data_IF_302045673797
#
_entry.id   IF_302045673797
#
_cell.length_a   1.000
_cell.length_b   1.000
_cell.length_c   1.000
_cell.angle_alpha   90.00
_cell.angle_beta   90.00
_cell.angle_gamma   90.00
#
_symmetry.space_group_name_H-M   'P 1'
#
loop_
_entity.id
_entity.type
_entity.pdbx_description
1 polymer ?
#
# COMPACT_ATOMS: atom_id res chain seq x y z
N UNK A 1 24.04 8.97 -8.39
CA UNK A 1 23.29 8.22 -8.52
C UNK A 1 23.93 6.93 -8.43
N UNK A 2 24.14 6.48 -7.26
CA UNK A 2 24.60 5.28 -7.49
C UNK A 2 23.81 4.42 -6.98
N UNK A 3 22.62 3.76 -7.77
CA UNK A 3 21.49 2.53 -7.85
C UNK A 3 22.68 1.52 -7.45
N UNK A 4 22.65 0.49 -6.67
CA UNK A 4 23.96 -0.78 -6.49
C UNK A 4 23.42 -1.80 -7.92
N UNK A 5 23.93 -1.90 -8.59
CA UNK A 5 23.56 -2.72 -9.59
C UNK A 5 22.61 -3.88 -8.99
N UNK A 6 22.62 -4.53 -8.05
CA UNK A 6 22.32 -5.08 -7.27
C UNK A 6 20.90 -5.15 -7.50
N UNK A 7 20.51 -4.03 -7.06
CA UNK A 7 18.98 -3.66 -6.63
C UNK A 7 18.30 -3.63 -8.56
N UNK A 8 18.91 -3.08 -9.26
CA UNK A 8 18.63 -3.09 -10.57
C UNK A 8 18.23 -4.33 -10.87
N UNK A 9 18.68 -5.55 -10.56
CA UNK A 9 18.73 -6.74 -11.14
C UNK A 9 17.63 -7.98 -10.39
N UNK A 10 17.50 -7.06 -9.51
CA UNK A 10 16.02 -7.52 -8.51
C UNK A 10 15.13 -7.21 -9.09
N UNK A 11 14.56 -6.04 -9.22
CA UNK A 11 13.33 -5.36 -10.37
C UNK A 11 13.28 -6.09 -11.47
N UNK A 12 14.08 -6.49 -12.42
CA UNK A 12 14.21 -6.74 -13.23
C UNK A 12 12.94 -8.22 -13.07
N UNK A 13 13.11 -8.87 -12.24
CA UNK A 13 12.33 -10.80 -12.24
C UNK A 13 11.31 -10.58 -11.47
N UNK A 14 10.41 -9.58 -11.06
CA UNK A 14 9.29 -9.63 -11.05
C UNK A 14 7.90 -9.08 -11.87
N UNK A 15 7.52 -10.23 -12.15
CA UNK A 15 6.34 -10.19 -12.85
C UNK A 15 5.65 -9.76 -12.47
N UNK A 16 3.82 -9.05 -12.77
CA UNK A 16 2.85 -8.83 -11.92
C UNK A 16 2.35 -9.88 -11.15
N UNK A 17 2.51 -11.39 -11.54
CA UNK A 17 1.94 -12.54 -10.84
C UNK A 17 3.68 -13.24 -10.52
N UNK A 18 3.32 -13.43 -9.46
CA UNK A 18 4.74 -13.56 -8.78
C UNK A 18 5.03 -15.20 -9.28
N UNK A 19 6.19 -15.56 -9.66
CA UNK A 19 6.95 -16.82 -10.33
C UNK A 19 6.03 -18.08 -9.30
N UNK A 20 6.57 -17.73 -7.87
CA UNK A 20 5.95 -19.13 -6.98
C UNK A 20 4.71 -19.09 -6.58
N UNK A 21 3.75 -18.35 -7.23
CA UNK A 21 2.22 -18.44 -7.08
C UNK A 21 1.54 -19.95 -8.09
N UNK A 22 1.25 -20.76 -6.92
CA UNK A 22 0.80 -22.02 -7.07
C UNK A 22 -0.05 -22.04 -8.18
N UNK A 23 -0.22 -22.78 -9.21
CA UNK A 23 -0.77 -22.94 -10.49
C UNK A 23 -2.34 -23.03 -10.08
N UNK A 24 -2.54 -23.57 -9.45
CA UNK A 24 -4.02 -23.61 -8.94
C UNK A 24 -4.68 -22.21 -8.48
N UNK A 25 -3.99 -21.34 -7.84
CA UNK A 25 -4.34 -20.54 -7.83
C UNK A 25 -4.13 -19.32 -8.52
N UNK A 26 -3.68 -19.54 -9.75
CA UNK A 26 -3.96 -19.10 -10.84
C UNK A 26 -5.51 -18.33 -11.83
N UNK A 27 -6.43 -19.35 -11.31
CA UNK A 27 -7.83 -19.15 -11.63
C UNK A 27 -8.37 -19.23 -10.27
N UNK A 28 -9.99 -18.71 -10.55
CA UNK A 28 -10.68 -18.84 -9.39
C UNK A 28 -12.04 -18.33 -9.85
N UNK A 29 -13.43 -18.80 -8.90
CA UNK A 29 -14.86 -18.38 -9.35
C UNK A 29 -15.63 -17.47 -8.70
N UNK A 30 -16.07 -16.64 -10.00
CA UNK A 30 -16.28 -15.37 -9.27
C UNK A 30 -17.50 -15.80 -8.36
N UNK A 31 -18.38 -15.37 -7.46
CA UNK A 31 -19.42 -16.12 -6.29
C UNK A 31 -20.35 -15.82 -6.90
N UNK A 32 -20.92 -15.15 -7.58
CA UNK A 32 -21.97 -14.22 -8.23
C UNK A 32 -22.34 -14.72 -9.35
N UNK A 33 -21.58 -14.93 -10.36
CA UNK A 33 -21.88 -15.06 -11.70
C UNK A 33 -21.28 -16.22 -11.90
N UNK A 34 -20.69 -17.02 -10.98
CA UNK A 34 -19.84 -18.10 -11.73
C UNK A 34 -18.68 -18.43 -12.69
N UNK A 35 -18.15 -17.01 -13.19
CA UNK A 35 -17.34 -16.74 -14.09
C UNK A 35 -16.08 -17.36 -13.89
N UNK A 36 -14.87 -17.82 -14.42
CA UNK A 36 -13.48 -18.13 -14.41
C UNK A 36 -12.95 -16.45 -14.53
N UNK A 37 -12.42 -16.05 -13.26
CA UNK A 37 -11.61 -15.53 -13.32
C UNK A 37 -10.14 -15.32 -13.50
N UNK A 38 -9.34 -14.61 -14.19
CA UNK A 38 -8.03 -15.09 -13.82
C UNK A 38 -7.08 -14.15 -12.96
N UNK A 39 -6.16 -14.45 -12.41
CA UNK A 39 -5.09 -14.19 -11.56
C UNK A 39 -4.36 -13.18 -12.44
N UNK A 40 -4.29 -11.99 -11.83
CA UNK A 40 -4.02 -10.49 -12.73
C UNK A 40 -2.21 -9.98 -11.77
N UNK A 41 -2.25 -10.01 -10.61
CA UNK A 41 -1.59 -9.90 -9.65
C UNK A 41 -1.25 -10.65 -8.41
N UNK A 42 0.15 -11.10 -7.76
CA UNK A 42 -0.05 -11.95 -6.70
C UNK A 42 1.83 -11.35 -6.58
N UNK A 43 1.65 -11.59 -4.95
CA UNK A 43 2.96 -11.45 -4.22
C UNK A 43 2.67 -12.49 -3.23
N UNK A 44 3.76 -13.13 -3.18
CA UNK A 44 3.57 -14.23 -2.35
C UNK A 44 4.92 -13.99 -0.60
N UNK A 45 5.27 -12.78 -0.78
CA UNK A 45 6.41 -12.60 -0.21
C UNK A 45 7.76 -12.96 0.26
N UNK A 46 7.89 -14.38 -0.13
CA UNK A 46 8.63 -15.10 -0.16
C UNK A 46 10.20 -15.03 -0.33
N UNK A 47 10.27 -13.97 -0.61
CA UNK A 47 11.87 -13.32 -0.56
C UNK A 47 12.20 -12.54 0.60
N UNK A 48 12.90 -13.14 1.42
CA UNK A 48 13.03 -12.25 2.83
C UNK A 48 13.99 -11.39 3.03
N UNK A 49 14.03 -10.40 3.56
CA UNK A 49 14.62 -9.29 4.01
C UNK A 49 14.59 -7.63 2.80
N UNK A 50 13.46 -8.41 1.96
CA UNK A 50 12.44 -7.06 1.26
C UNK A 50 12.70 -6.08 2.01
N UNK A 51 12.89 -4.96 0.77
CA UNK A 51 13.09 -3.25 1.54
C UNK A 51 11.56 -2.83 0.73
N UNK A 52 10.84 -1.81 1.25
CA UNK A 52 10.13 -0.95 0.70
C UNK A 52 9.83 0.55 0.43
N UNK A 53 11.28 1.25 0.80
CA UNK A 53 11.20 2.37 0.83
C UNK A 53 11.02 3.02 -0.80
N UNK A 54 10.92 4.32 -0.57
CA UNK A 54 10.26 4.66 -2.15
C UNK A 54 12.28 4.17 -3.40
N UNK A 55 10.82 4.04 -4.17
CA UNK A 55 11.50 2.99 -5.53
C UNK A 55 11.94 2.04 -4.94
N UNK A 56 12.68 1.36 -4.23
CA UNK A 56 12.76 0.19 -3.82
C UNK A 56 12.43 -1.23 -4.48
N UNK A 57 10.62 -1.22 -4.49
CA UNK A 57 10.00 -2.25 -4.93
C UNK A 57 8.89 -1.49 -6.27
N UNK A 58 9.12 -2.46 -7.18
CA UNK A 58 8.04 -2.37 -8.29
C UNK A 58 6.65 -1.54 -8.00
N UNK A 59 6.07 -2.84 -6.97
CA UNK A 59 4.48 -2.53 -6.69
C UNK A 59 3.88 -2.35 -5.88
N UNK A 60 4.68 -1.96 -4.35
CA UNK A 60 5.02 -1.76 -3.12
C UNK A 60 5.74 -0.30 -2.69
N UNK A 61 4.89 0.38 -2.42
CA UNK A 61 5.96 1.38 -1.19
C UNK A 61 5.68 1.56 -0.20
N UNK A 62 6.05 1.35 1.22
CA UNK A 62 6.23 1.89 2.84
C UNK A 62 6.40 3.24 2.50
N UNK A 63 4.88 3.66 3.28
CA UNK A 63 4.39 5.18 3.55
C UNK A 63 5.11 5.82 4.65
N UNK A 64 5.39 7.21 4.56
CA UNK A 64 6.41 7.44 5.63
C UNK A 64 5.93 9.29 5.84
N UNK A 65 4.48 8.52 7.00
CA UNK A 65 3.89 9.87 7.49
C UNK A 65 3.24 9.55 8.57
N UNK A 66 2.14 10.68 9.50
CA UNK A 66 1.11 10.10 9.97
C UNK A 66 0.11 10.11 9.74
N UNK A 67 -0.64 9.39 9.90
CA UNK A 67 -2.25 9.08 9.48
C UNK A 67 -3.25 9.94 10.72
N UNK A 68 -2.71 10.84 10.51
CA UNK A 68 -3.30 11.52 11.60
C UNK A 68 -5.38 11.52 11.43
N UNK A 69 -5.53 11.44 10.64
CA UNK A 69 -7.08 11.01 10.37
C UNK A 69 -7.97 10.43 11.30
N UNK A 70 -7.38 9.30 11.09
CA UNK A 70 -7.86 8.42 12.42
C UNK A 70 -7.04 8.73 14.09
N UNK A 71 -6.58 9.49 13.90
CA UNK A 71 -5.62 9.90 15.48
C UNK A 71 -5.01 8.32 16.09
N UNK A 72 -4.12 8.14 15.17
CA UNK A 72 -3.52 6.51 15.65
C UNK A 72 -2.34 7.26 16.20
N UNK A 73 -1.95 6.85 17.41
CA UNK A 73 -0.80 6.95 18.16
C UNK A 73 0.46 6.70 17.34
N UNK A 74 0.97 5.69 16.25
CA UNK A 74 2.22 5.68 15.65
C UNK A 74 2.39 6.12 14.12
N UNK A 75 3.89 6.83 14.13
CA UNK A 75 4.18 7.33 12.75
C UNK A 75 4.57 5.95 12.12
N UNK A 76 3.40 5.73 10.92
CA UNK A 76 4.14 5.05 9.78
C UNK A 76 5.93 5.49 9.49
N UNK A 77 6.17 4.35 8.93
CA UNK A 77 8.09 4.26 8.76
C UNK A 77 8.57 3.27 7.53
N UNK A 78 8.88 3.00 6.43
CA UNK A 78 9.10 2.06 6.12
C UNK A 78 10.38 0.74 6.71
N UNK A 79 11.30 1.51 7.85
CA UNK A 79 11.78 0.61 8.98
C UNK A 79 10.64 -0.50 9.51
N UNK A 80 9.83 -0.59 9.31
CA UNK A 80 8.25 -1.09 9.87
C UNK A 80 8.28 -1.96 9.10
N UNK A 81 8.65 -2.35 8.06
CA UNK A 81 8.09 -3.53 7.07
C UNK A 81 9.40 -3.90 6.65
N UNK A 82 9.32 -5.46 6.52
CA UNK A 82 10.26 -6.36 5.66
C UNK A 82 9.19 -7.49 5.28
N UNK A 83 10.39 -8.66 5.08
CA UNK A 83 9.38 -10.16 4.45
C UNK A 83 10.11 -10.96 5.32
N UNK A 84 9.81 -11.66 5.73
CA UNK A 84 10.25 -12.70 6.38
C UNK A 84 9.66 -13.95 6.23
N UNK A 85 10.05 -15.32 6.33
CA UNK A 85 9.57 -16.44 6.21
C UNK A 85 8.50 -16.72 5.89
N UNK A 86 7.96 -16.14 4.35
CA UNK A 86 6.67 -16.84 3.41
C UNK A 86 6.03 -15.38 3.45
N UNK A 87 6.21 -14.32 4.17
CA UNK A 87 5.46 -13.13 4.44
C UNK A 87 5.93 -11.74 4.65
N UNK A 88 4.98 -10.89 4.34
CA UNK A 88 5.04 -9.36 4.57
C UNK A 88 4.74 -9.52 6.12
N UNK A 89 5.55 -8.71 6.83
CA UNK A 89 6.21 -8.53 7.88
C UNK A 89 5.82 -6.73 8.36
N UNK A 90 4.66 -6.38 8.97
CA UNK A 90 4.34 -4.69 9.51
C UNK A 90 4.50 -5.18 11.77
N UNK A 91 5.33 -4.35 11.51
CA UNK A 91 6.23 -4.39 13.05
C UNK A 91 5.38 -3.19 13.74
N UNK A 92 4.75 -3.19 14.81
CA UNK A 92 4.60 -2.09 15.51
C UNK A 92 5.17 -2.51 16.73
N UNK A 93 5.89 -1.23 17.11
CA UNK A 93 6.88 -1.23 18.16
C UNK A 93 6.84 0.37 19.00
N UNK A 94 7.23 -0.13 20.28
CA UNK A 94 7.59 1.26 20.81
C UNK A 94 8.86 2.17 20.73
N UNK A 95 8.74 2.63 19.62
CA UNK A 95 9.97 3.59 18.95
C UNK A 95 9.60 5.00 19.06
N UNK A 96 9.77 6.10 19.53
CA UNK A 96 9.20 7.42 20.05
C UNK A 96 10.03 7.52 18.20
N UNK A 97 9.00 8.53 17.33
CA UNK A 97 9.39 8.69 15.93
C UNK A 97 8.76 10.07 16.08
N UNK A 98 9.61 11.35 15.28
CA UNK A 98 8.82 12.84 15.09
C UNK A 98 8.16 12.87 16.56
N UNK A 99 6.92 13.60 16.79
CA UNK A 99 6.33 13.46 17.81
C UNK A 99 5.26 12.21 18.54
N UNK A 100 5.62 10.83 17.99
CA UNK A 100 4.46 9.86 18.44
C UNK A 100 5.49 8.96 19.18
N UNK A 101 4.65 8.08 19.82
CA UNK A 101 5.61 7.02 20.93
C UNK A 101 5.94 5.73 20.11
N UNK A 102 4.74 5.85 19.08
CA UNK A 102 4.99 4.21 18.51
C UNK A 102 5.42 4.69 16.53
N UNK A 103 6.05 3.66 16.43
CA UNK A 103 6.32 3.26 14.85
C UNK A 103 5.57 2.18 14.28
N UNK A 104 4.88 2.20 13.16
CA UNK A 104 4.13 0.97 12.00
C UNK A 104 4.36 1.31 11.04
N UNK A 105 3.96 0.66 10.27
CA UNK A 105 3.72 0.68 8.90
C UNK A 105 2.60 0.34 7.97
N UNK A 106 2.51 1.00 7.08
CA UNK A 106 1.77 1.50 5.97
C UNK A 106 2.17 0.77 4.61
N UNK A 107 2.00 -0.32 3.68
CA UNK A 107 2.56 -0.28 2.85
C UNK A 107 1.01 0.15 1.57
N UNK A 108 1.53 0.27 0.17
CA UNK A 108 0.58 0.90 -0.53
C UNK A 108 1.03 0.31 -1.80
N UNK A 109 0.07 0.20 -3.09
CA UNK A 109 0.57 0.35 -4.45
C UNK A 109 0.02 1.45 -4.87
N UNK A 110 0.01 2.48 -3.99
CA UNK A 110 -0.30 3.99 -5.03
C UNK A 110 0.59 4.16 -6.14
N UNK A 111 0.11 4.79 -7.53
CA UNK A 111 0.82 4.96 -8.18
C UNK A 111 1.84 4.19 -8.90
N UNK A 112 1.61 2.38 -8.67
CA UNK A 112 2.12 1.70 -8.80
C UNK A 112 1.85 0.73 -9.75
N UNK A 113 0.85 -0.03 -8.56
CA UNK A 113 -0.66 -0.68 -9.07
C UNK A 113 -1.59 -0.45 -8.77
N UNK A 114 -2.78 -0.91 -9.60
CA UNK A 114 -3.95 -0.49 -9.46
C UNK A 114 -4.77 -1.78 -10.61
N UNK A 115 -6.69 -1.45 -10.08
CA UNK A 115 -7.32 -2.20 -10.96
C UNK A 115 -8.56 -1.98 -11.03
N UNK A 116 -9.49 -2.34 -11.87
CA UNK A 116 -10.73 -2.13 -12.45
C UNK A 116 -11.52 -2.95 -11.82
N UNK A 117 -12.12 -2.95 -10.64
CA UNK A 117 -13.08 -4.27 -10.66
C UNK A 117 -12.52 -5.59 -10.68
N UNK A 118 -12.89 -6.55 -9.78
CA UNK A 118 -11.86 -7.81 -9.17
C UNK A 118 -12.25 -8.22 -8.17
N UNK A 119 -11.51 -9.27 -7.58
CA UNK A 119 -11.35 -9.97 -6.16
C UNK A 119 -10.28 -9.98 -5.65
N UNK A 120 -10.35 -8.91 -4.64
CA UNK A 120 -8.96 -9.39 -3.54
C UNK A 120 -8.97 -10.43 -2.36
N UNK A 121 -7.31 -10.87 -2.86
CA UNK A 121 -7.46 -11.86 -1.39
C UNK A 121 -6.16 -11.98 -0.92
N UNK A 122 -6.54 -11.96 0.42
CA UNK A 122 -5.17 -11.63 1.54
C UNK A 122 -4.98 -12.24 2.17
N UNK A 123 -4.07 -13.23 2.56
CA UNK A 123 -3.90 -14.18 3.60
C UNK A 123 -3.74 -13.26 5.33
N UNK A 124 -3.81 -13.37 5.77
CA UNK A 124 -3.84 -12.58 7.25
C UNK A 124 -3.04 -13.36 8.49
N UNK A 125 -2.09 -12.82 9.38
CA UNK A 125 -2.38 -13.13 10.73
C UNK A 125 -2.06 -12.15 11.48
N UNK A 126 -3.32 -11.58 12.33
CA UNK A 126 -3.59 -10.75 13.14
C UNK A 126 -2.93 -10.70 14.18
N UNK A 127 -2.44 -9.41 14.59
CA UNK A 127 -1.86 -9.46 15.90
C UNK A 127 -2.36 -9.28 16.89
N UNK A 128 -1.85 -9.79 18.49
CA UNK A 128 -1.89 -9.51 19.58
C UNK A 128 -3.31 -10.96 19.87
N UNK A 129 -4.28 -10.92 20.88
CA UNK A 129 -5.17 -11.25 21.65
C UNK A 129 -5.76 -10.56 21.52
N UNK A 130 -7.45 -11.62 21.04
CA UNK A 130 -8.71 -11.12 21.00
C UNK A 130 -9.37 -10.39 22.04
N UNK A 131 -8.95 -10.07 23.58
CA UNK A 131 -9.44 -9.98 24.79
C UNK A 131 -8.46 -8.28 24.87
N UNK A 132 -7.10 -8.02 24.17
CA UNK A 132 -6.95 -6.82 24.45
C UNK A 132 -6.79 -5.95 23.10
N UNK A 133 -7.68 -4.71 23.63
CA UNK A 133 -8.04 -3.85 22.85
C UNK A 133 -6.50 -2.67 22.46
N UNK A 134 -6.30 -2.11 21.31
CA UNK A 134 -5.19 -0.92 20.70
C UNK A 134 -4.83 -1.87 19.92
N UNK A 135 -4.85 -2.62 19.02
CA UNK A 135 -4.35 -3.42 17.84
C UNK A 135 -5.50 -3.30 16.57
N UNK A 136 -4.90 -2.29 15.38
CA UNK A 136 -6.18 -2.18 14.49
C UNK A 136 -5.63 -2.51 13.43
N UNK A 137 -5.39 -3.67 12.55
CA UNK A 137 -4.38 -4.07 11.75
C UNK A 137 -5.66 -3.73 10.52
N UNK A 138 -5.12 -3.81 9.47
CA UNK A 138 -5.89 -3.43 7.89
C UNK A 138 -5.20 -3.74 6.81
N UNK A 139 -6.40 -4.46 5.84
CA UNK A 139 -6.37 -4.54 4.28
C UNK A 139 -7.63 -4.20 3.82
N UNK A 140 -7.00 -2.87 3.48
CA UNK A 140 -7.75 -2.58 2.15
C UNK A 140 -8.01 -1.75 1.10
N UNK A 141 -8.68 -1.46 0.12
CA UNK A 141 -8.42 -1.15 -1.10
C UNK A 141 -9.19 0.75 -0.70
N UNK A 142 -8.70 1.81 -2.07
CA UNK A 142 -9.40 2.96 -2.20
C UNK A 142 -9.49 3.35 -3.49
N UNK A 143 -10.73 4.01 -3.17
CA UNK A 143 -10.89 4.05 -5.12
C UNK A 143 -10.07 5.19 -5.66
N UNK A 144 -10.07 5.11 -6.46
CA UNK A 144 -9.39 5.96 -7.95
C UNK A 144 -9.39 7.83 -7.56
N UNK A 145 -8.12 7.85 -7.62
CA UNK A 145 -7.70 9.31 -6.59
C UNK A 145 -7.44 9.64 -5.10
N UNK A 146 -7.82 8.40 -4.71
CA UNK A 146 -7.88 8.88 -3.14
C UNK A 146 -6.08 8.04 -3.07
N UNK A 147 -5.72 9.03 -1.96
CA UNK A 147 -4.47 8.67 -1.55
C UNK A 147 -4.43 8.46 -0.08
N UNK A 148 -4.19 7.58 0.64
CA UNK A 148 -4.76 6.87 2.08
C UNK A 148 -3.18 7.75 2.59
N UNK A 149 -3.81 8.47 4.03
CA UNK A 149 -2.91 9.47 4.54
C UNK A 149 -2.73 11.11 4.45
N UNK A 150 -3.46 11.16 2.62
CA UNK A 150 -3.91 12.21 2.54
C UNK A 150 -4.80 12.94 2.60
N UNK A 151 -5.26 14.34 3.21
CA UNK A 151 -6.13 14.82 3.73
C UNK A 151 -7.57 15.65 3.05
N UNK A 152 -6.66 15.34 1.77
CA UNK A 152 -7.31 16.04 0.48
C UNK A 152 -8.42 14.55 0.00
N UNK A 153 -7.59 13.32 0.55
CA UNK A 153 -9.02 12.14 0.31
C UNK A 153 -9.68 12.04 1.08
N UNK A 154 -9.77 12.52 2.52
CA UNK A 154 -10.59 12.28 3.57
C UNK A 154 -11.37 13.25 3.05
N UNK A 155 -11.34 14.56 2.93
CA UNK A 155 -12.63 15.85 2.88
C UNK A 155 -13.48 15.60 1.33
N UNK A 156 -12.83 14.36 0.87
CA UNK A 156 -13.66 14.43 -0.20
C UNK A 156 -12.52 14.10 -1.66
N UNK A 157 -13.10 13.34 -2.60
CA UNK A 157 -12.16 13.35 -3.78
C UNK A 157 -12.94 14.61 -4.87
N UNK A 158 -11.72 14.88 -5.50
CA UNK A 158 -11.67 16.03 -6.61
C UNK A 158 -12.01 14.68 -7.86
N UNK A 159 -12.61 15.29 -8.60
CA UNK A 159 -13.50 16.61 -9.16
C UNK A 159 -15.15 16.16 -8.43
N UNK A 160 -15.50 14.67 -7.66
CA UNK A 160 -16.44 14.47 -7.29
C UNK A 160 -17.36 14.62 -5.99
N UNK A 161 -16.44 15.61 -5.35
CA UNK A 161 -16.74 16.03 -3.56
C UNK A 161 -16.52 17.76 -3.81
N UNK A 162 -15.59 18.45 -4.83
CA UNK A 162 -15.27 19.27 -4.69
C UNK A 162 -14.53 19.84 -6.77
N UNK A 163 -14.96 21.06 -7.30
CA UNK A 163 -14.28 21.65 -8.64
C UNK A 163 -13.06 22.08 -8.64
N UNK A 164 -12.68 22.42 -7.65
CA UNK A 164 -11.35 23.06 -7.59
C UNK A 164 -10.20 22.47 -7.03
N UNK A 165 -9.04 21.90 -8.03
CA UNK A 165 -7.77 21.13 -7.34
C UNK A 165 -7.26 22.14 -6.45
N UNK A 166 -7.22 23.12 -5.70
CA UNK A 166 -6.47 23.87 -4.99
C UNK A 166 -7.51 23.89 -3.56
N UNK A 167 -8.33 22.90 -3.17
CA UNK A 167 -9.04 22.79 -1.95
C UNK A 167 -8.27 21.34 -1.59
N UNK A 168 -8.91 21.01 0.19
CA UNK A 168 -7.96 20.07 0.87
C UNK A 168 -7.35 20.32 1.36
N UNK A 169 -6.33 19.47 1.75
CA UNK A 169 -5.31 19.81 2.93
C UNK A 169 -3.95 20.25 2.49
N UNK A 170 -3.89 20.12 1.30
CA UNK A 170 -2.43 20.54 0.68
C UNK A 170 -2.87 22.24 -0.25
N UNK A 171 -1.88 23.46 0.40
CA UNK A 171 -1.88 24.24 -0.23
C UNK A 171 -1.55 24.41 -1.50
N UNK A 172 -1.82 25.30 -2.43
CA UNK A 172 -1.38 25.51 -4.29
C UNK A 172 -1.77 23.94 -4.88
N UNK A 173 -2.62 23.16 -4.40
CA UNK A 173 -2.90 22.30 -5.48
C UNK A 173 -3.01 22.21 -6.66
N UNK A 174 -3.31 23.58 -6.89
CA UNK A 174 -4.08 24.13 -8.40
C UNK A 174 -2.19 23.60 -9.11
N UNK A 175 -1.05 24.21 -8.45
CA UNK A 175 0.37 23.65 -9.08
C UNK A 175 0.61 22.09 -9.44
N UNK A 176 0.31 21.64 -8.29
CA UNK A 176 0.82 19.97 -8.08
C UNK A 176 -0.64 19.63 -8.92
N UNK A 177 -1.77 19.55 -9.11
CA UNK A 177 -2.74 19.24 -9.35
C UNK A 177 -2.53 18.92 -11.02
N UNK A 178 -1.47 19.64 -11.92
CA UNK A 178 -1.48 19.81 -13.24
C UNK A 178 -0.45 18.77 -13.46
N UNK A 179 0.34 18.11 -12.49
CA UNK A 179 1.57 17.17 -12.67
C UNK A 179 0.79 16.03 -11.86
N UNK A 180 -0.41 16.06 -11.21
CA UNK A 180 -0.76 14.71 -10.67
C UNK A 180 -2.37 13.98 -10.88
N UNK A 181 -3.10 15.13 -11.54
CA UNK A 181 -4.22 14.77 -12.45
C UNK A 181 -3.94 14.24 -14.22
N UNK A 182 -2.78 14.91 -14.46
CA UNK A 182 -2.84 14.66 -15.82
C UNK A 182 -1.92 12.97 -16.49
N UNK A 183 -1.13 12.45 -15.31
CA UNK A 183 -0.47 11.32 -14.98
C UNK A 183 -1.42 9.83 -14.44
N UNK A 184 -2.68 10.46 -13.72
CA UNK A 184 -3.73 9.70 -13.22
C UNK A 184 -5.04 9.46 -14.23
N UNK A 185 -4.63 10.06 -15.60
CA UNK A 185 -5.84 9.56 -16.49
C UNK A 185 -5.85 8.45 -17.40
#
# INVERSE_FOLDING_TARGET
HCISSAASDVYKRQSLIDPDTPPEARTSKNSYTNKTMKLVFSDEFNQDGRSFYPGEDPFWEAENLHYWQTENYEWYHPSAITTANGSLVITLSQHPLHNLFFRGGMLTTWNKFCFTGGKLEARLILPGRNNVSGLWPAVWTMGNLGRAGYGASTEGLWPYSYDSCDVGTLPNQTYLCLLYTSDAA
#
